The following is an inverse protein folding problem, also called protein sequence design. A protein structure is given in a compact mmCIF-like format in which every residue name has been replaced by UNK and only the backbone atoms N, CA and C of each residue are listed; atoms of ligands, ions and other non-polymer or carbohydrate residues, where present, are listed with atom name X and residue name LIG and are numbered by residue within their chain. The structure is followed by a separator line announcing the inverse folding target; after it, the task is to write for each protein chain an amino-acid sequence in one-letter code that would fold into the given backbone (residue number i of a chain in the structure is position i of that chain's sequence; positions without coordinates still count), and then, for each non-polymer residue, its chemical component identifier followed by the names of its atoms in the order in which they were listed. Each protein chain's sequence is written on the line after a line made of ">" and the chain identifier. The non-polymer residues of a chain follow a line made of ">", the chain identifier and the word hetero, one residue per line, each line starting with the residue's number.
data_IF_822029481444
#
_entry.id   IF_822029481444
#
_cell.length_a   1.000
_cell.length_b   1.000
_cell.length_c   1.000
_cell.angle_alpha   90.00
_cell.angle_beta   90.00
_cell.angle_gamma   90.00
#
_symmetry.space_group_name_H-M   'P 1'
#
loop_
_entity.id
_entity.type
_entity.pdbx_description
1 polymer ?
#
# COMPACT_ATOMS: atom_id res chain seq x y z
N UNK A 1 10.29 -3.47 -21.78
CA UNK A 1 9.59 -4.72 -21.29
C UNK A 1 10.89 -3.92 -19.90
N UNK A 2 10.64 -3.93 -18.85
CA UNK A 2 11.11 -3.65 -17.82
C UNK A 2 10.87 -5.39 -17.18
N UNK A 3 12.42 -6.15 -16.78
CA UNK A 3 12.25 -7.23 -16.09
C UNK A 3 12.40 -6.45 -14.88
N UNK A 4 11.55 -6.43 -13.86
CA UNK A 4 11.58 -6.63 -12.57
C UNK A 4 12.19 -7.92 -12.10
N UNK A 5 13.61 -7.59 -11.56
CA UNK A 5 13.76 -9.40 -10.29
C UNK A 5 13.86 -8.66 -9.28
N UNK A 6 12.88 -9.29 -8.30
CA UNK A 6 13.11 -8.46 -7.05
C UNK A 6 14.60 -9.00 -6.36
N UNK A 7 15.06 -7.90 -5.83
CA UNK A 7 16.35 -8.01 -5.15
C UNK A 7 15.61 -8.05 -3.55
N UNK A 8 16.21 -9.38 -2.93
CA UNK A 8 15.65 -9.88 -2.02
C UNK A 8 16.83 -9.32 -1.01
N UNK A 9 15.66 -8.22 0.02
CA UNK A 9 16.28 -7.96 0.95
C UNK A 9 16.60 -8.10 2.58
N UNK A 10 17.97 -9.04 2.60
CA UNK A 10 18.17 -10.12 3.79
C UNK A 10 18.26 -8.93 5.11
N UNK A 11 17.36 -9.13 6.04
CA UNK A 11 17.64 -8.24 7.36
C UNK A 11 18.02 -9.53 8.04
N UNK A 12 19.20 -9.17 8.80
CA UNK A 12 19.50 -9.83 9.84
C UNK A 12 18.57 -9.78 11.18
N UNK A 13 17.84 -10.89 11.63
CA UNK A 13 17.66 -11.44 13.12
C UNK A 13 16.28 -11.02 13.09
N UNK A 14 14.89 -10.77 12.17
CA UNK A 14 13.67 -11.14 12.23
C UNK A 14 13.08 -11.41 10.79
N UNK A 15 11.62 -11.74 10.53
CA UNK A 15 11.01 -12.50 9.48
C UNK A 15 10.81 -11.45 8.48
N UNK A 16 11.86 -11.87 7.00
CA UNK A 16 12.41 -11.12 6.49
C UNK A 16 10.93 -11.04 5.39
N UNK A 17 10.38 -10.17 4.55
CA UNK A 17 9.62 -9.88 3.86
C UNK A 17 10.05 -9.95 2.24
N UNK A 18 9.63 -10.86 1.51
CA UNK A 18 9.81 -10.79 0.26
C UNK A 18 8.48 -10.32 -0.66
N UNK A 19 8.98 -9.52 -1.29
CA UNK A 19 8.42 -8.34 -2.56
C UNK A 19 8.45 -9.43 -3.79
N UNK A 20 7.47 -9.54 -4.37
CA UNK A 20 7.57 -10.38 -5.44
C UNK A 20 6.28 -9.72 -6.23
N UNK A 21 6.27 -9.95 -7.59
CA UNK A 21 4.85 -9.17 -8.31
C UNK A 21 3.71 -10.01 -7.67
N UNK A 22 2.54 -9.49 -8.23
CA UNK A 22 1.03 -9.73 -8.24
C UNK A 22 0.65 -11.04 -9.03
N UNK A 23 0.08 -11.37 -8.73
CA UNK A 23 -0.47 -12.79 -9.71
C UNK A 23 -2.29 -12.83 -9.38
N UNK A 24 -2.58 -13.06 -11.07
CA UNK A 24 -4.40 -13.21 -10.89
C UNK A 24 -5.03 -13.96 -9.44
N UNK A 25 -4.13 -15.17 -9.24
CA UNK A 25 -4.11 -15.72 -8.28
C UNK A 25 -5.14 -15.33 -6.82
N UNK A 26 -3.28 -14.39 -6.68
CA UNK A 26 -3.27 -13.84 -4.99
C UNK A 26 -3.92 -12.37 -5.08
N UNK A 27 -4.14 -11.97 -6.30
CA UNK A 27 -4.90 -10.44 -6.44
C UNK A 27 -6.92 -11.18 -5.86
N UNK A 28 -7.29 -12.07 -6.12
CA UNK A 28 -8.78 -12.45 -5.84
C UNK A 28 -8.52 -13.43 -4.47
N UNK A 29 -7.55 -14.00 -4.27
CA UNK A 29 -7.27 -14.09 -2.57
C UNK A 29 -7.45 -13.43 -1.79
N UNK A 30 -7.01 -12.17 -2.33
CA UNK A 30 -6.80 -10.83 -1.02
C UNK A 30 -8.15 -10.05 -1.49
N UNK A 31 -8.58 -9.92 -2.35
CA UNK A 31 -9.80 -9.33 -2.71
C UNK A 31 -11.09 -10.01 -2.27
N UNK A 32 -11.57 -11.87 -2.51
CA UNK A 32 -12.51 -12.03 -1.55
C UNK A 32 -12.35 -12.16 -0.51
N UNK A 33 -11.21 -12.64 0.04
CA UNK A 33 -10.83 -12.91 1.36
C UNK A 33 -11.13 -12.53 2.54
N UNK A 34 -10.20 -11.16 2.04
CA UNK A 34 -9.53 -9.94 3.05
C UNK A 34 -10.54 -9.06 3.48
N UNK A 35 -11.43 -9.59 4.59
CA UNK A 35 -12.53 -8.87 5.52
C UNK A 35 -12.36 -7.95 7.07
N UNK A 36 -12.10 -6.85 6.72
CA UNK A 36 -11.94 -6.11 7.83
C UNK A 36 -13.08 -5.53 9.19
N UNK A 37 -12.89 -5.78 9.75
CA UNK A 37 -13.97 -5.77 10.64
C UNK A 37 -14.70 -3.90 10.77
N UNK A 38 -15.60 -3.88 11.04
CA UNK A 38 -16.05 -2.33 11.05
C UNK A 38 -15.57 -1.28 12.23
N UNK A 39 -15.31 -0.17 11.49
CA UNK A 39 -15.46 0.76 10.40
C UNK A 39 -14.56 0.30 8.98
N UNK A 40 -13.27 -0.68 9.13
CA UNK A 40 -12.41 -1.07 8.69
C UNK A 40 -12.71 -1.88 6.99
N UNK A 41 -14.30 -2.32 7.17
CA UNK A 41 -14.82 -3.13 6.32
C UNK A 41 -15.08 -2.19 4.70
N UNK A 42 -14.89 -0.65 5.00
CA UNK A 42 -14.62 0.33 3.81
C UNK A 42 -13.48 -0.19 3.18
N UNK A 43 -12.89 -0.41 3.23
CA UNK A 43 -11.43 -1.09 2.63
C UNK A 43 -11.79 -2.34 2.23
N UNK A 44 -12.27 -3.24 2.46
CA UNK A 44 -12.67 -4.86 1.49
C UNK A 44 -12.63 -4.47 0.14
N UNK A 45 -12.09 -4.89 -0.61
CA UNK A 45 -12.59 -4.75 -1.95
C UNK A 45 -13.75 -4.72 -2.23
N UNK A 46 -14.24 -5.84 -2.10
CA UNK A 46 -15.62 -6.01 -2.31
C UNK A 46 -17.01 -5.19 -1.91
N UNK A 47 -16.19 -4.09 -0.96
CA UNK A 47 -17.05 -2.65 -0.97
C UNK A 47 -17.44 -1.47 -2.45
N UNK A 48 -16.38 -1.84 -3.31
CA UNK A 48 -16.76 -0.84 -4.47
C UNK A 48 -16.58 -2.07 -5.59
N UNK A 49 -17.25 -2.27 -7.03
CA UNK A 49 -17.49 -3.19 -7.50
C UNK A 49 -16.28 -2.77 -8.51
N UNK A 50 -15.69 -0.94 -8.80
CA UNK A 50 -14.85 -0.63 -9.73
C UNK A 50 -13.39 -1.07 -9.18
N UNK A 51 -12.92 -1.21 -7.76
CA UNK A 51 -12.13 -1.21 -7.20
C UNK A 51 -11.66 -2.99 -6.92
N UNK A 52 -12.74 -3.53 -7.19
CA UNK A 52 -12.58 -4.76 -7.36
C UNK A 52 -12.58 -5.36 -8.39
N UNK A 53 -12.63 -4.61 -9.37
CA UNK A 53 -12.39 -5.13 -10.73
C UNK A 53 -10.66 -4.56 -11.17
N UNK A 54 -10.56 -3.19 -11.13
CA UNK A 54 -8.91 -3.15 -10.69
C UNK A 54 -8.30 -4.13 -10.41
N UNK A 55 -8.64 -4.42 -9.16
CA UNK A 55 -7.63 -4.98 -8.28
C UNK A 55 -7.62 -6.30 -9.07
N UNK A 56 -8.77 -7.49 -9.36
CA UNK A 56 -8.45 -8.22 -9.89
C UNK A 56 -7.67 -8.52 -11.36
N UNK A 57 -7.71 -7.75 -12.32
CA UNK A 57 -7.62 -7.52 -13.33
C UNK A 57 -6.50 -7.29 -13.78
N UNK A 58 -5.49 -8.09 -14.48
CA UNK A 58 -4.12 -7.76 -14.57
C UNK A 58 -3.57 -6.85 -15.42
N UNK A 59 -4.50 -6.22 -16.43
CA UNK A 59 -4.26 -5.54 -17.40
C UNK A 59 -5.02 -4.01 -16.38
N UNK A 60 -5.33 -3.97 -15.90
CA UNK A 60 -5.63 -2.47 -14.82
C UNK A 60 -4.48 -2.21 -14.01
N UNK A 61 -3.71 -3.32 -13.25
CA UNK A 61 -2.83 -2.99 -12.51
C UNK A 61 -1.67 -1.87 -12.76
N UNK A 62 -1.50 -1.31 -11.49
CA UNK A 62 -0.63 0.18 -11.89
C UNK A 62 0.99 -0.66 -12.36
N UNK A 63 1.67 0.50 -12.45
CA UNK A 63 3.24 0.57 -12.64
C UNK A 63 3.67 -0.55 -12.00
N UNK A 64 3.41 -0.85 -10.28
CA UNK A 64 4.09 -2.05 -9.80
C UNK A 64 2.86 -2.70 -8.73
N UNK A 65 2.79 -3.32 -8.66
CA UNK A 65 1.82 -4.15 -8.16
C UNK A 65 2.21 -5.74 -7.37
N UNK A 66 2.43 -5.65 -6.22
CA UNK A 66 3.32 -6.34 -5.44
C UNK A 66 2.23 -7.31 -4.25
N UNK A 67 3.02 -8.54 -4.23
CA UNK A 67 2.55 -9.35 -2.81
C UNK A 67 3.54 -9.48 -2.13
N UNK A 68 3.77 -9.24 -1.02
CA UNK A 68 4.06 -9.04 -0.15
C UNK A 68 3.87 -10.72 1.52
N UNK A 69 5.33 -11.08 1.21
CA UNK A 69 4.99 -12.78 2.16
C UNK A 69 6.25 -12.55 3.13
N UNK A 70 5.83 -13.22 4.34
CA UNK A 70 6.79 -13.09 5.62
C UNK A 70 6.84 -14.89 5.64
N UNK A 71 7.83 -15.57 5.70
CA UNK A 71 7.85 -17.00 5.83
C UNK A 71 7.37 -18.20 4.83
N UNK A 72 6.78 -17.44 3.51
CA UNK A 72 5.92 -18.40 3.03
C UNK A 72 4.54 -17.55 2.99
N UNK A 73 4.06 -17.23 3.97
CA UNK A 73 2.44 -16.66 4.40
C UNK A 73 2.67 -15.23 3.20
N UNK A 74 1.20 -15.42 2.88
CA UNK A 74 0.95 -13.53 2.26
C UNK A 74 0.46 -12.69 3.48
N UNK A 75 0.83 -11.75 3.53
CA UNK A 75 0.75 -11.03 4.68
C UNK A 75 0.40 -9.33 4.22
N UNK A 76 0.52 -9.19 3.19
CA UNK A 76 0.35 -7.72 2.65
C UNK A 76 0.72 -7.76 1.04
N UNK A 77 0.55 -6.25 0.51
CA UNK A 77 0.25 -5.65 -0.82
C UNK A 77 0.88 -4.13 -0.95
N UNK A 78 1.13 -3.88 -2.48
CA UNK A 78 2.36 -3.01 -2.21
C UNK A 78 1.67 -2.60 -3.77
N UNK A 79 1.37 -1.63 -3.75
CA UNK A 79 1.02 -1.14 -5.80
C UNK A 79 1.31 0.05 -5.87
N UNK A 80 1.77 0.87 -6.93
CA UNK A 80 1.35 2.79 -7.38
C UNK A 80 2.41 2.30 -8.72
N UNK A 81 2.87 3.62 -8.73
CA UNK A 81 3.60 3.91 -9.71
C UNK A 81 3.82 5.73 -10.32
N UNK A 82 4.94 6.14 -10.75
CA UNK A 82 4.86 7.34 -10.63
C UNK A 82 3.77 8.13 -11.42
N UNK A 83 3.50 9.54 -10.97
CA UNK A 83 2.60 10.16 -11.47
C UNK A 83 3.57 11.52 -12.13
N UNK A 84 3.56 11.58 -13.65
CA UNK A 84 4.24 12.35 -14.18
C UNK A 84 4.31 13.70 -14.18
N UNK A 85 2.94 14.31 -13.92
CA UNK A 85 2.35 15.75 -14.09
C UNK A 85 2.62 16.25 -12.76
N UNK A 86 3.12 15.24 -11.36
CA UNK A 86 3.70 15.57 -10.36
C UNK A 86 5.40 15.21 -9.94
N UNK A 87 5.71 14.27 -10.12
CA UNK A 87 6.97 13.88 -10.29
C UNK A 87 7.16 13.08 -8.86
N UNK A 88 6.04 12.09 -8.35
CA UNK A 88 6.16 11.69 -6.84
C UNK A 88 5.48 10.28 -7.45
N UNK A 89 6.07 9.60 -6.68
CA UNK A 89 5.26 7.91 -6.82
C UNK A 89 4.26 7.92 -5.75
N UNK A 90 2.61 8.00 -6.04
CA UNK A 90 1.88 7.25 -5.47
C UNK A 90 1.54 5.99 -5.26
N UNK A 91 1.18 5.92 -4.44
CA UNK A 91 0.90 4.31 -3.32
C UNK A 91 -0.24 3.85 -2.67
N UNK A 92 -0.81 2.28 -3.26
CA UNK A 92 -1.58 1.51 -2.15
C UNK A 92 -1.00 0.44 -1.71
N UNK A 93 -1.36 0.01 -0.29
CA UNK A 93 -1.07 -0.54 0.31
C UNK A 93 -2.28 -1.61 1.62
N UNK A 94 -2.15 -2.99 1.30
CA UNK A 94 -3.15 -3.26 2.58
C UNK A 94 -2.24 -4.56 3.52
N UNK A 95 -2.36 -4.92 4.47
CA UNK A 95 -1.95 -5.26 5.49
C UNK A 95 -3.38 -6.38 5.60
N UNK A 96 -3.04 -7.74 5.68
CA UNK A 96 -4.13 -8.81 5.89
C UNK A 96 -4.61 -8.56 7.40
N UNK A 97 -5.67 -8.91 7.44
CA UNK A 97 -6.96 -8.35 8.50
C UNK A 97 -6.52 -8.76 9.76
N UNK A 98 -5.77 -9.81 10.13
CA UNK A 98 -5.47 -10.75 11.04
C UNK A 98 -4.52 -9.86 11.91
N UNK A 99 -3.61 -9.45 10.99
CA UNK A 99 -2.64 -8.55 11.22
C UNK A 99 -2.82 -7.17 11.78
N UNK A 100 -3.77 -6.74 11.01
CA UNK A 100 -3.96 -5.01 11.56
C UNK A 100 -4.11 -4.74 12.92
N UNK A 101 -4.54 -3.84 13.89
CA UNK A 101 -4.24 -3.56 15.33
C UNK A 101 -3.50 -4.04 16.08
N UNK A 102 -2.20 -5.12 15.56
CA UNK A 102 -1.02 -5.00 16.59
C UNK A 102 0.21 -5.01 16.44
N UNK A 103 0.09 -3.10 16.08
CA UNK A 103 1.51 -2.66 16.07
C UNK A 103 2.62 -3.19 14.31
N UNK A 104 1.95 -4.00 13.98
CA UNK A 104 2.54 -4.67 12.64
C UNK A 104 3.08 -3.53 11.85
N UNK A 105 2.20 -2.41 11.56
CA UNK A 105 1.67 -1.40 10.72
C UNK A 105 3.31 -0.94 10.23
N UNK A 106 3.87 -0.33 11.47
CA UNK A 106 5.36 0.51 11.64
C UNK A 106 5.90 -0.30 10.52
N UNK A 107 6.44 -2.00 11.00
CA UNK A 107 7.26 -1.86 10.82
C UNK A 107 7.29 -2.31 9.01
N UNK A 108 6.15 -3.14 8.83
CA UNK A 108 5.43 -2.74 7.19
C UNK A 108 5.62 -1.68 6.70
N UNK A 109 4.83 -1.03 6.86
CA UNK A 109 5.44 0.72 5.98
C UNK A 109 6.48 1.05 5.84
N UNK A 110 7.83 0.87 6.89
CA UNK A 110 8.98 0.86 6.96
C UNK A 110 9.63 0.28 6.13
N UNK A 111 9.48 -1.23 5.77
CA UNK A 111 9.46 -1.84 4.52
C UNK A 111 9.12 -1.53 3.55
N UNK A 112 7.78 -0.86 3.03
CA UNK A 112 7.44 -0.66 1.78
C UNK A 112 8.43 0.52 1.57
N UNK A 113 8.36 1.22 2.20
CA UNK A 113 9.18 2.53 2.15
C UNK A 113 10.75 2.11 1.76
N UNK A 114 12.00 1.34 2.26
CA UNK A 114 12.33 0.47 1.77
C UNK A 114 12.60 0.44 0.65
N UNK A 115 11.79 -0.45 -0.15
CA UNK A 115 11.43 -1.06 -1.36
C UNK A 115 11.44 -0.07 -2.27
N UNK A 116 10.40 0.77 -1.81
CA UNK A 116 10.22 2.08 -2.93
C UNK A 116 11.25 3.13 -2.72
N UNK A 117 12.49 3.58 -1.61
CA UNK A 117 13.51 4.41 -1.80
C UNK A 117 14.75 3.36 -2.62
N UNK A 118 14.94 1.88 -2.88
CA UNK A 118 15.79 1.48 -3.76
C UNK A 118 14.99 1.39 -5.19
N UNK A 119 13.93 1.28 -5.59
CA UNK A 119 13.45 1.29 -6.99
C UNK A 119 13.24 2.47 -7.28
N UNK A 120 13.15 3.51 -6.63
CA UNK A 120 12.61 5.02 -6.65
C UNK A 120 13.13 5.92 -6.13
N UNK A 121 14.72 6.17 -5.76
CA UNK A 121 15.90 7.06 -5.39
C UNK A 121 15.34 8.08 -4.86
N UNK A 122 15.45 8.65 -4.15
CA UNK A 122 15.06 10.41 -3.69
C UNK A 122 13.76 10.91 -4.28
N UNK A 123 12.23 9.91 -4.76
CA UNK A 123 11.52 10.57 -5.07
C UNK A 123 10.53 10.76 -4.10
N UNK A 124 9.68 11.47 -3.85
CA UNK A 124 8.49 12.11 -3.05
C UNK A 124 6.97 11.02 -3.36
N UNK A 125 6.94 10.48 -2.13
CA UNK A 125 5.93 9.20 -1.97
C UNK A 125 4.74 9.49 -1.70
N UNK A 126 3.27 9.52 -2.39
CA UNK A 126 2.49 9.90 -1.87
C UNK A 126 1.57 8.95 -1.26
N UNK A 127 0.37 9.11 -0.66
CA UNK A 127 -0.90 8.32 -0.22
C UNK A 127 -2.43 8.53 -0.17
N UNK A 128 -3.55 8.10 -0.05
CA UNK A 128 -4.45 8.23 0.44
C UNK A 128 -5.41 7.88 1.23
N UNK A 129 -5.73 8.38 2.16
CA UNK A 129 -6.07 7.78 3.09
C UNK A 129 -7.49 8.09 3.91
N UNK A 130 -8.71 7.17 3.80
CA UNK A 130 -9.73 8.15 4.61
C UNK A 130 -9.83 8.65 5.86
N UNK A 131 -10.20 10.07 5.83
CA UNK A 131 -10.18 11.05 7.38
C UNK A 131 -10.52 10.13 8.42
N UNK A 132 -11.28 9.37 8.30
CA UNK A 132 -11.95 8.32 9.70
C UNK A 132 -11.05 7.44 10.13
N UNK A 133 -9.90 6.91 9.50
CA UNK A 133 -8.99 5.82 9.91
C UNK A 133 -7.51 6.82 10.38
N UNK A 134 -8.09 6.97 11.77
CA UNK A 134 -7.03 7.69 12.67
C UNK A 134 -5.76 6.15 12.88
N UNK A 135 -6.18 5.06 12.82
CA UNK A 135 -4.96 3.73 12.98
C UNK A 135 -4.19 4.13 11.81
N UNK A 136 -4.24 4.53 10.57
CA UNK A 136 -3.72 4.39 9.61
C UNK A 136 -2.88 5.13 9.25
N UNK A 137 -3.19 6.54 9.86
CA UNK A 137 -2.80 8.12 9.96
C UNK A 137 -1.64 7.85 10.64
N UNK A 138 -1.83 7.47 11.87
CA UNK A 138 -0.63 7.64 13.21
C UNK A 138 0.69 6.69 12.48
N UNK A 139 0.09 5.73 11.91
CA UNK A 139 0.90 4.53 11.62
C UNK A 139 1.92 5.68 10.67
N UNK A 140 1.33 6.14 9.51
CA UNK A 140 2.08 7.12 8.56
C UNK A 140 2.86 8.38 8.79
N UNK A 141 2.14 9.09 9.57
CA UNK A 141 2.94 10.67 10.34
C UNK A 141 4.20 9.66 11.14
N UNK A 142 4.24 8.39 12.02
CA UNK A 142 5.32 8.27 12.73
C UNK A 142 6.17 7.41 11.72
N UNK A 143 5.81 7.29 10.29
CA UNK A 143 6.98 7.12 9.13
C UNK A 143 7.36 8.19 8.67
N UNK A 144 6.93 9.26 8.92
CA UNK A 144 7.20 10.08 8.02
C UNK A 144 6.67 10.56 7.15
N UNK A 145 5.34 10.57 7.15
CA UNK A 145 4.07 10.98 6.17
C UNK A 145 4.04 12.72 6.95
N UNK A 146 2.66 13.07 6.05
CA UNK A 146 2.42 14.35 6.62
C UNK A 146 1.22 14.94 5.46
N UNK A 147 0.47 15.58 6.31
CA UNK A 147 -0.92 15.42 5.66
C UNK A 147 -0.62 17.16 4.67
N UNK A 148 -1.12 17.07 3.10
CA UNK A 148 -0.70 18.13 2.47
C UNK A 148 -2.14 18.23 1.99
N UNK A 149 -2.96 17.92 1.64
CA UNK A 149 -4.19 17.87 1.46
C UNK A 149 -5.41 17.34 1.57
N UNK A 150 -6.50 17.80 2.20
CA UNK A 150 -7.99 17.08 2.69
C UNK A 150 -8.85 17.57 0.97
N UNK A 151 -9.45 15.92 0.66
CA UNK A 151 -10.45 16.14 -0.34
C UNK A 151 -11.97 15.38 -0.34
N UNK A 152 -12.79 15.22 -1.41
CA UNK A 152 -13.74 14.12 -0.89
C UNK A 152 -14.09 13.69 -2.30
N UNK A 153 -14.33 12.32 -1.97
CA UNK A 153 -14.01 11.45 -2.85
C UNK A 153 -15.20 10.41 -3.37
N UNK A 154 -15.96 10.52 -4.29
CA UNK A 154 -17.32 9.64 -4.10
C UNK A 154 -15.97 7.64 -4.59
N UNK A 155 -16.53 7.22 -3.39
CA UNK A 155 -16.59 5.45 -3.33
C UNK A 155 -17.56 5.14 -2.71
N UNK A 156 -17.79 3.50 -2.70
CA UNK A 156 -18.31 2.49 -2.05
C UNK A 156 -19.65 3.41 -1.92
N UNK A 157 -20.34 3.90 -3.10
CA UNK A 157 -21.60 4.05 -3.37
C UNK A 157 -22.26 5.38 -2.63
N UNK A 158 -20.87 5.91 -1.71
CA UNK A 158 -21.04 7.48 -0.95
C UNK A 158 -20.22 8.23 -1.45
N UNK A 159 -19.96 9.20 -0.87
CA UNK A 159 -18.67 10.32 -1.15
C UNK A 159 -18.20 10.57 0.40
N UNK A 160 -16.82 10.20 0.30
CA UNK A 160 -16.14 10.31 1.93
C UNK A 160 -14.88 10.94 1.84
N UNK A 161 -14.42 11.68 3.35
CA UNK A 161 -13.33 12.69 3.29
C UNK A 161 -12.36 11.65 3.27
N UNK A 162 -10.95 12.30 2.66
CA UNK A 162 -10.13 11.55 2.27
C UNK A 162 -9.26 12.79 2.69
N UNK A 163 -7.86 12.12 3.20
CA UNK A 163 -6.37 13.01 3.22
C UNK A 163 -5.41 12.23 2.28
N UNK A 164 -4.72 13.75 1.49
CA UNK A 164 -3.36 12.85 0.67
C UNK A 164 -2.20 13.40 2.06
N UNK A 165 -1.22 11.72 1.62
CA UNK A 165 -0.18 12.77 2.92
C UNK A 165 1.01 12.30 1.82
N UNK A 166 1.77 12.61 2.21
CA UNK A 166 3.34 12.91 1.53
C UNK A 166 4.45 12.59 2.61
N UNK A 167 5.65 11.80 1.84
CA UNK A 167 6.84 11.82 2.55
C UNK A 167 8.24 12.19 1.61
N UNK A 168 8.61 12.52 1.96
CA UNK A 168 10.00 13.18 1.05
C UNK A 168 11.04 12.02 1.89
N UNK A 169 11.96 11.78 0.80
CA UNK A 169 12.82 10.84 1.02
C UNK A 169 13.92 12.11 1.95
N UNK A 170 14.70 11.67 2.81
CA UNK A 170 15.41 12.29 3.36
C UNK A 170 16.90 12.14 2.69
N UNK A 171 17.16 13.10 1.96
CA UNK A 171 18.77 13.52 1.63
C UNK A 171 19.28 12.91 2.92
N UNK A 172 20.13 12.14 2.45
CA UNK A 172 21.15 11.70 3.39
C UNK A 172 22.31 12.98 3.54
N UNK A 173 22.72 13.29 4.80
CA UNK A 173 23.66 13.91 5.59
C UNK A 173 24.72 12.69 5.88
#
# INVERSE_FOLDING_TARGET
>A
MNQYSPRMTVDQGGSELVYSRMDASTAREIADGWKYPPPYDFYDMTADPDDYQEFITPALWPEFSLQVRRQGQLIGFLSGGVVDEGGFVEIGLGLRPDLTGRGLGRDFMRRNLDWIQQEYPGTEIRLSVASFNQRAIKVYEGSGFHVVRHFTQATNGGEYDFVEMKHVARTGA
#
